data_IF_317768198969
#
_entry.id   IF_317768198969
#
_cell.length_a   1.000
_cell.length_b   1.000
_cell.length_c   1.000
_cell.angle_alpha   90.00
_cell.angle_beta   90.00
_cell.angle_gamma   90.00
#
_symmetry.space_group_name_H-M   'P 1'
#
loop_
_entity.id
_entity.type
_entity.pdbx_description
1 polymer ?
#
# COMPACT_ATOMS: atom_id res chain seq x y z
N UNK A 1 32.78 -20.32 19.57
CA UNK A 1 33.29 -19.32 18.70
C UNK A 1 31.80 -18.60 17.89
N UNK A 2 31.30 -17.60 18.52
CA UNK A 2 30.24 -16.56 17.88
C UNK A 2 30.98 -15.96 17.04
N UNK A 3 30.41 -16.16 15.90
CA UNK A 3 30.62 -15.47 14.64
C UNK A 3 29.87 -14.28 15.14
N UNK A 4 31.26 -13.30 15.14
CA UNK A 4 30.72 -11.75 15.07
C UNK A 4 29.96 -11.37 13.79
N UNK A 5 28.20 -11.40 14.17
CA UNK A 5 27.95 -10.56 12.79
C UNK A 5 28.16 -8.82 13.12
N UNK A 6 29.28 -8.35 11.96
CA UNK A 6 29.52 -7.03 12.60
C UNK A 6 28.85 -6.67 11.42
N UNK A 7 28.03 -5.64 12.85
CA UNK A 7 26.99 -4.89 13.13
C UNK A 7 26.78 -3.95 11.76
N UNK A 8 26.08 -4.01 10.71
CA UNK A 8 25.59 -3.53 9.62
C UNK A 8 24.71 -2.38 10.15
N UNK A 9 25.04 -1.54 10.22
CA UNK A 9 24.38 -0.37 10.76
C UNK A 9 22.78 -0.32 10.07
N UNK A 10 21.76 -0.76 10.65
CA UNK A 10 20.46 -1.19 9.53
C UNK A 10 19.75 -0.34 10.81
N UNK A 11 18.40 0.33 9.93
CA UNK A 11 17.45 1.34 10.23
C UNK A 11 16.09 0.39 9.86
N UNK A 12 15.16 0.95 10.88
CA UNK A 12 13.56 0.28 10.58
C UNK A 12 12.79 1.26 10.04
N UNK A 13 12.15 1.14 9.29
CA UNK A 13 10.89 1.68 8.78
C UNK A 13 9.77 1.09 8.84
N UNK A 14 9.13 1.73 9.27
CA UNK A 14 7.31 1.48 9.70
C UNK A 14 6.11 2.11 9.04
N UNK A 15 5.52 1.28 8.63
CA UNK A 15 4.58 2.29 7.74
C UNK A 15 3.05 1.97 8.23
N UNK A 16 2.27 2.92 8.95
CA UNK A 16 1.04 2.55 9.13
C UNK A 16 0.07 3.35 8.33
N UNK A 17 -0.91 2.74 7.81
CA UNK A 17 -1.55 3.64 6.61
C UNK A 17 -3.02 2.89 6.55
N UNK A 18 -4.02 3.82 5.59
CA UNK A 18 -4.82 2.91 5.28
C UNK A 18 -5.70 3.34 3.57
N UNK A 19 -6.49 2.88 3.08
CA UNK A 19 -6.51 2.85 1.87
C UNK A 19 -8.28 3.36 1.80
N UNK A 20 -8.60 5.10 2.19
CA UNK A 20 -9.33 5.34 2.73
C UNK A 20 -10.92 5.00 1.67
N UNK A 21 -10.52 5.47 0.34
CA UNK A 21 -11.07 5.57 -0.87
C UNK A 21 -10.96 5.68 -2.32
N UNK A 22 -11.83 5.25 -3.45
CA UNK A 22 -11.42 5.84 -4.85
C UNK A 22 -12.62 6.07 -5.13
N UNK A 23 -12.55 7.24 -6.47
CA UNK A 23 -13.31 7.53 -7.39
C UNK A 23 -13.52 6.98 -8.79
N UNK A 24 -14.11 5.90 -8.94
CA UNK A 24 -14.83 5.20 -10.53
C UNK A 24 -16.11 5.70 -10.85
N UNK A 25 -16.14 7.00 -11.63
CA UNK A 25 -17.51 7.25 -11.72
C UNK A 25 -18.50 6.08 -12.47
N UNK A 26 -17.53 5.81 -13.70
CA UNK A 26 -18.40 4.52 -14.24
C UNK A 26 -18.37 3.17 -13.89
N UNK A 27 -18.34 3.10 -12.29
CA UNK A 27 -18.05 1.43 -11.80
C UNK A 27 -18.29 1.40 -10.85
N UNK A 28 -19.40 0.35 -10.40
CA UNK A 28 -20.43 0.13 -9.43
C UNK A 28 -19.41 -0.64 -8.01
N UNK A 29 -18.94 -1.42 -8.70
CA UNK A 29 -18.23 -2.48 -8.03
C UNK A 29 -16.76 -2.15 -7.85
N UNK A 30 -16.11 -1.99 -6.76
CA UNK A 30 -14.70 -1.99 -6.83
C UNK A 30 -14.04 -2.52 -6.17
N UNK A 31 -13.00 -3.17 -5.83
CA UNK A 31 -11.81 -3.53 -5.00
C UNK A 31 -10.49 -3.26 -5.55
N UNK A 32 -9.55 -3.07 -4.64
CA UNK A 32 -8.12 -3.05 -4.67
C UNK A 32 -7.25 -4.18 -4.15
N UNK A 33 -6.27 -4.19 -4.95
CA UNK A 33 -5.19 -5.20 -4.84
C UNK A 33 -4.02 -4.48 -4.63
N UNK A 34 -3.20 -3.77 -3.58
CA UNK A 34 -2.20 -3.57 -2.85
C UNK A 34 -1.10 -4.62 -3.10
N UNK A 35 0.23 -4.11 -3.36
CA UNK A 35 1.79 -4.65 -3.38
C UNK A 35 2.46 -3.64 -2.74
N UNK A 36 3.46 -4.12 -1.89
CA UNK A 36 4.98 -3.35 -1.63
C UNK A 36 6.11 -3.83 -2.81
N UNK A 37 6.54 -2.83 -3.18
CA UNK A 37 7.75 -2.75 -4.36
C UNK A 37 9.22 -2.49 -3.66
N UNK A 38 10.09 -2.80 -3.57
CA UNK A 38 11.47 -2.32 -2.86
C UNK A 38 12.42 -3.01 -3.28
N UNK A 39 13.37 -2.43 -3.08
CA UNK A 39 15.20 -2.80 -3.38
C UNK A 39 15.50 -4.26 -2.57
N UNK A 40 16.47 -4.62 -2.93
CA UNK A 40 16.91 -6.40 -2.85
C UNK A 40 17.87 -5.84 -0.81
N UNK A 41 18.08 -4.91 -0.80
CA UNK A 41 18.48 -4.50 0.37
C UNK A 41 17.45 -4.40 1.39
N UNK A 42 16.38 -4.36 1.29
CA UNK A 42 15.21 -4.39 2.38
C UNK A 42 14.50 -5.53 2.13
N UNK A 43 14.51 -6.02 3.51
CA UNK A 43 13.78 -6.94 4.67
C UNK A 43 12.28 -6.69 5.26
N UNK A 44 11.46 -7.52 4.62
CA UNK A 44 10.25 -7.32 5.92
C UNK A 44 10.31 -8.24 6.89
N UNK A 45 10.28 -7.14 7.97
CA UNK A 45 10.05 -7.74 8.80
C UNK A 45 9.18 -8.08 10.08
N UNK A 46 8.11 -7.26 9.40
CA UNK A 46 6.42 -7.48 9.96
C UNK A 46 5.69 -7.07 9.54
N UNK A 47 4.31 -7.50 9.48
CA UNK A 47 2.91 -6.71 8.47
C UNK A 47 3.10 -8.06 7.32
N UNK A 48 1.73 -7.29 6.49
CA UNK A 48 1.28 -7.61 5.31
C UNK A 48 2.14 -6.62 3.82
N UNK A 49 2.97 -7.35 2.63
CA UNK A 49 3.19 -7.16 1.95
C UNK A 49 2.67 -7.05 0.67
N UNK A 50 1.45 -7.65 0.79
CA UNK A 50 0.21 -7.60 -0.54
C UNK A 50 -1.22 -7.87 0.20
N UNK A 51 -1.94 -7.27 -0.48
CA UNK A 51 -3.61 -7.78 0.40
C UNK A 51 -4.83 -7.19 -0.78
N UNK A 52 -6.00 -7.86 -0.64
CA UNK A 52 -7.05 -7.26 -1.53
C UNK A 52 -7.76 -6.93 -0.27
N UNK A 53 -8.83 -5.44 -0.83
CA UNK A 53 -9.56 -5.18 -0.39
C UNK A 53 -10.93 -5.55 -0.06
N UNK A 54 -11.92 -5.22 0.54
CA UNK A 54 -13.42 -6.17 0.17
C UNK A 54 -13.74 -5.37 -1.03
N UNK A 55 -14.66 -5.71 -1.36
CA UNK A 55 -15.83 -5.25 -2.55
C UNK A 55 -16.35 -3.88 -1.95
N UNK A 56 -16.40 -2.70 -2.34
CA UNK A 56 -17.25 -1.78 -2.22
C UNK A 56 -18.25 -1.71 -3.59
N UNK A 57 -19.43 -0.92 -3.23
CA UNK A 57 -20.48 -0.39 -3.52
C UNK A 57 -20.08 1.15 -4.13
N UNK A 58 -20.40 1.89 -5.54
CA UNK A 58 -20.48 3.16 -5.38
C UNK A 58 -21.08 4.00 -4.41
N UNK A 59 -20.96 4.91 -3.45
CA UNK A 59 -21.99 5.79 -2.85
C UNK A 59 -23.18 6.30 -3.80
N UNK A 60 -24.48 6.66 -3.17
CA UNK A 60 -25.18 6.77 -3.59
C UNK A 60 -25.22 8.83 -3.87
N UNK A 61 -24.65 8.96 -2.82
CA UNK A 61 -24.04 10.24 -2.49
C UNK A 61 -23.54 11.59 -3.77
N UNK A 62 -23.72 12.28 -3.83
CA UNK A 62 -23.25 13.72 -4.06
C UNK A 62 -21.49 13.27 -5.08
N UNK A 63 -21.26 12.47 -3.98
CA UNK A 63 -19.45 12.23 -3.88
C UNK A 63 -18.89 11.04 -4.60
N UNK A 64 -20.29 10.27 -5.41
CA UNK A 64 -19.58 9.18 -5.91
C UNK A 64 -18.73 8.51 -5.35
N UNK A 65 -18.17 8.19 -4.19
CA UNK A 65 -17.08 7.56 -3.68
C UNK A 65 -17.09 6.10 -3.26
N UNK A 66 -15.98 5.15 -3.27
CA UNK A 66 -15.92 3.56 -3.42
C UNK A 66 -15.57 3.94 -2.22
N UNK A 67 -16.17 3.36 -0.90
CA UNK A 67 -14.97 4.07 0.59
C UNK A 67 -14.61 1.98 1.08
N UNK A 68 -13.52 2.04 1.26
CA UNK A 68 -12.49 1.01 1.49
C UNK A 68 -12.03 1.09 3.28
N UNK A 69 -11.72 2.37 3.41
CA UNK A 69 -11.31 1.96 5.56
C UNK A 69 -10.38 0.84 5.18
N UNK A 70 -9.44 0.76 4.54
CA UNK A 70 -9.01 -1.13 4.31
C UNK A 70 -7.06 -0.54 5.11
N UNK A 71 -6.77 -0.85 6.22
CA UNK A 71 -5.59 -0.86 6.48
C UNK A 71 -4.62 -1.40 6.08
N UNK A 72 -3.17 -0.67 6.05
CA UNK A 72 -2.05 -0.70 5.90
C UNK A 72 -1.31 -1.15 6.86
N UNK A 73 -0.17 -2.03 7.11
CA UNK A 73 0.99 -2.28 8.61
C UNK A 73 1.97 -3.07 8.01
N UNK A 74 2.99 -2.68 7.75
CA UNK A 74 4.18 -3.33 7.33
C UNK A 74 5.56 -2.12 7.79
N UNK A 75 6.52 -3.43 8.38
CA UNK A 75 7.37 -3.05 8.67
C UNK A 75 8.79 -3.26 8.08
N UNK A 76 9.78 -2.31 7.35
CA UNK A 76 10.75 -3.27 6.84
C UNK A 76 11.94 -3.33 7.65
N UNK A 77 13.29 -3.53 7.70
CA UNK A 77 14.76 -3.57 7.65
C UNK A 77 15.82 -3.20 6.82
N UNK A 78 16.91 -2.25 6.84
CA UNK A 78 17.35 -1.58 5.83
C UNK A 78 18.57 -1.11 6.41
N UNK A 79 19.76 -1.84 5.55
CA UNK A 79 20.97 -1.09 5.78
C UNK A 79 21.29 0.55 5.04
N UNK A 80 20.61 0.81 3.89
CA UNK A 80 20.73 1.82 3.28
C UNK A 80 19.70 1.92 2.32
N UNK A 81 18.82 3.57 1.73
CA UNK A 81 17.66 4.18 1.60
C UNK A 81 17.59 3.69 0.55
N UNK A 82 18.51 3.06 -0.46
CA UNK A 82 18.37 2.93 -2.30
C UNK A 82 17.22 1.73 -2.29
N UNK A 83 16.55 1.61 -3.28
CA UNK A 83 15.22 1.06 -4.02
C UNK A 83 13.92 1.49 -2.51
N UNK A 84 14.18 2.82 -2.16
CA UNK A 84 12.96 2.71 -1.19
C UNK A 84 11.82 2.50 -1.51
N UNK A 85 11.13 1.72 -0.89
CA UNK A 85 9.66 1.22 -0.84
C UNK A 85 9.05 2.14 -1.29
N UNK A 86 7.66 1.69 -2.19
CA UNK A 86 6.83 1.94 -3.40
C UNK A 86 5.38 0.94 -2.91
N UNK A 87 4.22 1.79 -2.57
CA UNK A 87 3.25 1.46 -2.86
C UNK A 87 2.48 0.93 -4.28
N UNK A 88 2.33 -0.32 -4.80
CA UNK A 88 1.52 -0.24 -5.81
C UNK A 88 0.30 -0.50 -5.56
N UNK A 89 -0.84 -0.10 -6.37
CA UNK A 89 -2.50 -0.40 -6.16
C UNK A 89 -2.75 -0.68 -7.42
N UNK A 90 -3.65 -1.81 -7.47
CA UNK A 90 -4.67 -1.87 -8.58
C UNK A 90 -6.25 -1.65 -8.12
N UNK A 91 -6.78 -0.89 -9.02
CA UNK A 91 -8.50 -1.20 -8.62
C UNK A 91 -9.26 -2.07 -9.70
N UNK A 92 -9.66 -2.92 -9.50
CA UNK A 92 -10.74 -3.81 -10.79
C UNK A 92 -11.97 -3.43 -9.87
N UNK A 93 -12.86 -3.89 -11.15
CA UNK A 93 -14.17 -4.29 -10.91
C UNK A 93 -14.50 -5.12 -12.42
N UNK A 94 -15.89 -5.54 -12.41
CA UNK A 94 -16.76 -6.06 -13.51
C UNK A 94 -16.51 -5.97 -14.84
N UNK A 95 -16.31 -6.78 -15.62
CA UNK A 95 -17.09 -6.76 -16.95
C UNK A 95 -18.58 -6.54 -17.01
N UNK A 96 -19.07 -6.61 -18.30
CA UNK A 96 -20.54 -6.62 -18.71
C UNK A 96 -20.69 -8.25 -18.50
N UNK A 97 -19.71 -9.50 -18.54
CA UNK A 97 -19.78 -10.93 -18.51
C UNK A 97 -19.56 -11.15 -17.02
N UNK A 98 -19.20 -10.37 -16.04
CA UNK A 98 -19.07 -10.66 -14.65
C UNK A 98 -17.53 -10.66 -14.68
N UNK A 99 -16.40 -10.32 -15.43
CA UNK A 99 -15.13 -10.74 -14.99
C UNK A 99 -14.00 -9.78 -14.57
N UNK A 100 -13.63 -10.11 -13.70
CA UNK A 100 -12.79 -9.21 -13.02
C UNK A 100 -11.60 -8.58 -13.85
N UNK A 101 -11.98 -7.24 -14.05
CA UNK A 101 -11.21 -6.41 -15.09
C UNK A 101 -10.47 -5.21 -14.13
N UNK A 102 -8.94 -4.75 -14.49
CA UNK A 102 -8.16 -3.84 -13.82
C UNK A 102 -9.31 -2.21 -14.49
N UNK A 103 -9.41 -1.39 -13.74
CA UNK A 103 -10.15 -0.07 -13.77
C UNK A 103 -9.19 0.73 -13.53
N UNK A 104 -8.24 0.89 -13.06
CA UNK A 104 -6.78 1.90 -12.48
C UNK A 104 -5.67 1.28 -11.65
N UNK A 105 -4.66 1.48 -12.04
CA UNK A 105 -3.75 1.65 -11.73
C UNK A 105 -3.28 2.61 -10.54
N UNK A 106 -2.02 2.53 -9.66
CA UNK A 106 -1.45 3.89 -9.38
C UNK A 106 0.10 3.14 -8.57
N UNK A 107 1.51 3.81 -8.39
CA UNK A 107 2.52 3.39 -7.54
C UNK A 107 2.62 4.83 -6.89
N UNK A 108 3.36 4.71 -5.48
CA UNK A 108 3.59 5.59 -5.12
C UNK A 108 4.52 5.82 -4.42
N UNK A 109 6.09 6.53 -3.70
CA UNK A 109 6.57 6.15 -2.54
C UNK A 109 6.05 6.43 -1.04
N UNK A 110 6.45 5.72 -0.49
CA UNK A 110 5.62 5.45 1.14
C UNK A 110 6.65 6.97 2.15
N UNK A 111 6.34 7.22 2.77
CA UNK A 111 5.10 7.51 3.55
C UNK A 111 4.85 8.62 2.03
N UNK A 112 3.07 8.43 2.00
CA UNK A 112 2.73 9.19 1.22
C UNK A 112 2.46 11.02 1.51
N UNK A 113 2.79 11.37 2.19
CA UNK A 113 2.66 12.53 3.18
C UNK A 113 3.60 12.84 3.96
N UNK A 114 4.17 13.98 3.89
CA UNK A 114 5.29 14.41 4.85
C UNK A 114 4.98 13.88 5.83
N UNK A 115 6.02 13.82 6.76
CA UNK A 115 5.63 13.39 8.01
C UNK A 115 5.69 15.14 9.19
N UNK A 116 5.07 15.01 10.21
CA UNK A 116 4.98 16.49 10.96
C UNK A 116 6.22 16.57 11.97
N UNK A 117 7.07 17.45 11.47
CA UNK A 117 8.19 17.42 12.59
C UNK A 117 7.57 17.98 14.22
N UNK A 118 7.96 17.41 15.15
CA UNK A 118 7.95 17.97 16.81
C UNK A 118 8.95 18.92 16.57
N UNK A 119 8.84 20.14 16.87
CA UNK A 119 10.19 20.98 17.56
C UNK A 119 10.36 20.79 18.57
N UNK A 120 12.10 20.77 18.87
CA UNK A 120 12.25 20.43 19.90
C UNK A 120 12.37 21.27 20.76
#
# INVERSE_FOLDING_TARGET
MATDDDRVDCFLLSLTGQIEKAKFPSYDYIWCKYCFSHGLDWVIVAGMDEGITQTTLKSSDSNQEHVFNFPIDITWKSSNPFGWPQLIIHAYGLDIFGKDVIRGYGAVHVPVQPGKQIPK
#
